data_IF_381143690180
#
_entry.id   IF_381143690180
#
_cell.length_a   1.000
_cell.length_b   1.000
_cell.length_c   1.000
_cell.angle_alpha   90.00
_cell.angle_beta   90.00
_cell.angle_gamma   90.00
#
_symmetry.space_group_name_H-M   'P 1'
#
loop_
_entity.id
_entity.type
_entity.pdbx_description
1 polymer ?
#
# COMPACT_ATOMS: atom_id res chain seq x y z
N UNK A 1 -52.06 -11.59 -5.77
CA UNK A 1 -51.58 -10.35 -4.96
C UNK A 1 -50.15 -10.38 -5.95
N UNK A 2 -49.76 -8.78 -5.38
CA UNK A 2 -48.49 -8.27 -5.91
C UNK A 2 -47.32 -8.83 -5.62
N UNK A 3 -46.66 -9.68 -6.42
CA UNK A 3 -45.45 -10.00 -6.50
C UNK A 3 -44.50 -9.44 -5.57
N UNK A 4 -44.19 -9.51 -4.53
CA UNK A 4 -42.91 -8.32 -3.99
C UNK A 4 -41.52 -8.34 -4.59
N UNK A 5 -41.52 -9.85 -5.17
CA UNK A 5 -40.23 -9.80 -6.08
C UNK A 5 -40.43 -10.31 -7.33
N UNK A 6 -40.04 -9.54 -7.98
CA UNK A 6 -40.23 -9.50 -10.02
C UNK A 6 -39.05 -10.37 -10.69
N UNK A 7 -37.94 -10.41 -9.88
CA UNK A 7 -36.99 -10.96 -10.48
C UNK A 7 -36.07 -11.21 -9.76
N UNK A 8 -35.05 -12.71 -9.69
CA UNK A 8 -34.22 -13.37 -8.74
C UNK A 8 -33.09 -14.42 -9.68
N UNK A 9 -32.03 -14.01 -9.42
CA UNK A 9 -31.07 -14.49 -10.74
C UNK A 9 -29.78 -14.72 -9.33
N UNK A 10 -29.33 -15.81 -9.53
CA UNK A 10 -28.12 -16.38 -8.69
C UNK A 10 -27.01 -16.92 -9.93
N UNK A 11 -26.03 -16.61 -9.85
CA UNK A 11 -24.73 -16.34 -10.65
C UNK A 11 -23.49 -17.24 -9.56
N UNK A 12 -23.10 -17.79 -10.81
CA UNK A 12 -21.28 -18.75 -10.16
C UNK A 12 -21.08 -18.78 -11.17
N UNK A 13 -19.60 -18.22 -11.41
CA UNK A 13 -18.41 -18.00 -12.23
C UNK A 13 -17.43 -19.13 -11.86
N UNK A 14 -15.99 -19.36 -11.95
CA UNK A 14 -14.80 -19.77 -11.86
C UNK A 14 -14.40 -20.04 -13.30
N UNK A 15 -13.07 -19.37 -12.99
CA UNK A 15 -11.95 -19.28 -14.12
C UNK A 15 -10.67 -18.84 -13.91
N UNK A 16 -9.99 -19.27 -14.69
CA UNK A 16 -8.36 -19.32 -14.85
C UNK A 16 -7.88 -18.20 -15.58
N UNK A 17 -7.37 -17.71 -15.73
CA UNK A 17 -6.57 -16.53 -16.80
C UNK A 17 -4.98 -17.08 -16.74
N UNK A 18 -4.38 -16.57 -17.51
CA UNK A 18 -2.75 -16.36 -17.33
C UNK A 18 -2.13 -15.28 -17.70
N UNK A 19 -1.44 -14.77 -17.20
CA UNK A 19 -0.53 -13.23 -17.53
C UNK A 19 1.19 -13.74 -17.55
N UNK A 20 1.48 -13.12 -18.64
CA UNK A 20 3.18 -13.51 -18.59
C UNK A 20 3.62 -11.87 -19.04
N UNK A 21 3.14 -11.36 -17.76
CA UNK A 21 3.72 -9.80 -18.31
C UNK A 21 4.70 -9.65 -16.96
N UNK A 22 5.88 -10.12 -17.73
CA UNK A 22 7.65 -9.81 -17.82
C UNK A 22 8.09 -9.35 -18.64
N UNK A 23 9.48 -8.32 -19.23
CA UNK A 23 9.79 -8.51 -20.05
C UNK A 23 10.43 -9.19 -21.08
N UNK A 24 10.39 -9.03 -22.55
CA UNK A 24 10.86 -9.91 -23.53
C UNK A 24 11.80 -10.86 -23.31
N UNK A 25 12.25 -11.91 -23.72
CA UNK A 25 13.61 -12.29 -23.29
C UNK A 25 14.55 -12.90 -21.96
N UNK A 26 13.22 -12.79 -21.18
CA UNK A 26 13.82 -13.26 -19.70
C UNK A 26 13.65 -15.20 -19.21
N UNK A 27 13.63 -15.57 -20.69
CA UNK A 27 13.53 -16.97 -20.64
C UNK A 27 15.37 -17.34 -21.49
N UNK A 28 15.89 -16.46 -21.04
CA UNK A 28 17.17 -16.67 -21.63
C UNK A 28 18.84 -15.60 -21.18
N UNK A 29 19.82 -15.72 -21.29
CA UNK A 29 20.70 -15.07 -20.93
C UNK A 29 21.35 -14.24 -21.96
N UNK A 30 20.98 -12.48 -22.36
CA UNK A 30 21.24 -11.88 -22.91
C UNK A 30 23.24 -11.31 -22.93
N UNK A 31 23.57 -10.89 -23.97
CA UNK A 31 24.91 -10.21 -23.78
C UNK A 31 24.58 -8.99 -24.78
N UNK A 32 24.83 -7.80 -23.67
CA UNK A 32 25.00 -6.60 -24.48
C UNK A 32 26.55 -5.98 -24.19
N UNK A 33 26.79 -5.03 -24.97
CA UNK A 33 28.20 -4.34 -25.10
C UNK A 33 28.41 -3.47 -23.89
N UNK A 34 29.24 -3.20 -23.01
CA UNK A 34 29.60 -2.50 -22.10
C UNK A 34 30.57 -1.52 -22.00
N UNK A 35 31.22 -1.34 -23.66
CA UNK A 35 32.27 -0.49 -23.96
C UNK A 35 32.15 0.70 -23.71
N UNK A 36 30.54 1.39 -22.98
CA UNK A 36 30.83 2.53 -22.89
C UNK A 36 30.94 2.67 -21.19
N UNK A 37 30.40 1.72 -20.65
CA UNK A 37 30.41 1.74 -19.48
C UNK A 37 31.17 1.04 -18.46
N UNK A 38 32.69 1.12 -19.14
CA UNK A 38 33.40 0.45 -18.37
C UNK A 38 34.78 0.18 -19.50
N UNK A 39 35.10 1.32 -20.02
CA UNK A 39 36.38 1.43 -21.25
C UNK A 39 37.54 0.77 -20.69
N UNK A 40 37.91 0.13 -21.50
CA UNK A 40 39.04 -0.81 -21.29
C UNK A 40 40.29 -0.39 -22.42
N UNK A 41 41.53 -0.06 -21.80
CA UNK A 41 42.27 0.12 -22.97
C UNK A 41 43.85 -0.75 -21.99
N UNK A 42 44.29 -1.87 -22.91
CA UNK A 42 45.56 -2.47 -22.99
C UNK A 42 46.47 -1.48 -23.55
N UNK A 43 46.69 -0.30 -22.90
CA UNK A 43 47.98 0.71 -23.63
C UNK A 43 47.68 1.21 -24.72
N UNK A 44 46.61 1.41 -25.69
CA UNK A 44 47.02 2.08 -26.52
C UNK A 44 45.29 3.14 -26.56
N UNK A 45 45.39 4.10 -27.07
CA UNK A 45 44.51 5.13 -27.27
C UNK A 45 43.03 4.29 -27.44
N UNK A 46 42.42 3.25 -28.37
CA UNK A 46 41.11 3.05 -28.49
C UNK A 46 40.52 1.62 -27.54
N UNK A 47 39.55 2.02 -26.98
CA UNK A 47 38.88 1.35 -25.94
C UNK A 47 38.08 0.21 -26.63
N UNK A 48 39.10 -0.78 -25.76
CA UNK A 48 37.91 -2.23 -26.44
C UNK A 48 37.10 -2.27 -26.35
N UNK A 49 36.25 -3.44 -27.21
CA UNK A 49 34.59 -3.62 -26.96
C UNK A 49 34.76 -4.63 -25.89
N UNK A 50 34.16 -4.30 -25.06
CA UNK A 50 33.51 -4.95 -23.74
C UNK A 50 32.41 -5.53 -23.70
N UNK A 51 32.18 -6.87 -23.75
CA UNK A 51 30.98 -7.72 -23.34
C UNK A 51 30.26 -8.24 -22.63
N UNK A 52 29.30 -7.97 -21.80
CA UNK A 52 29.22 -8.79 -20.46
C UNK A 52 27.51 -8.91 -21.12
N UNK A 53 27.07 -10.25 -20.10
CA UNK A 53 25.65 -10.43 -19.66
C UNK A 53 24.86 -9.29 -19.18
N UNK A 54 23.49 -9.21 -19.88
CA UNK A 54 22.41 -7.82 -19.10
C UNK A 54 22.64 -8.25 -17.42
N UNK A 55 21.91 -7.70 -16.88
CA UNK A 55 21.57 -7.55 -15.34
C UNK A 55 20.87 -8.69 -15.23
N UNK A 56 19.52 -8.88 -16.03
CA UNK A 56 18.58 -9.89 -16.37
C UNK A 56 19.25 -11.35 -16.65
N UNK A 57 19.42 -12.28 -15.61
CA UNK A 57 19.71 -13.81 -16.41
C UNK A 57 18.69 -14.18 -17.09
N UNK A 58 18.56 -14.94 -17.77
CA UNK A 58 17.48 -15.86 -18.47
C UNK A 58 17.18 -16.90 -17.02
N UNK A 59 16.07 -17.08 -17.21
CA UNK A 59 15.07 -17.85 -16.38
C UNK A 59 14.15 -19.21 -16.99
N UNK A 60 14.87 -20.41 -17.78
CA UNK A 60 14.42 -21.33 -18.34
C UNK A 60 13.43 -22.15 -17.94
N UNK A 61 12.68 -22.12 -16.63
CA UNK A 61 11.85 -23.04 -15.78
C UNK A 61 10.60 -21.42 -15.53
N UNK A 62 10.61 -20.04 -16.36
CA UNK A 62 9.63 -19.37 -16.41
C UNK A 62 8.16 -19.89 -17.37
N UNK A 63 7.38 -19.92 -16.23
CA UNK A 63 5.56 -20.14 -16.90
C UNK A 63 5.13 -18.87 -16.44
N UNK A 64 3.69 -19.25 -17.23
CA UNK A 64 2.78 -17.86 -16.77
C UNK A 64 2.55 -18.23 -15.29
N UNK A 65 1.96 -16.30 -14.81
CA UNK A 65 1.38 -16.74 -13.62
C UNK A 65 0.06 -17.05 -14.08
N UNK A 66 -0.64 -17.72 -12.72
CA UNK A 66 -1.90 -17.89 -12.82
C UNK A 66 -3.13 -17.46 -12.24
N UNK A 67 -4.15 -16.66 -12.50
CA UNK A 67 -5.29 -16.34 -11.38
C UNK A 67 -6.33 -17.33 -11.40
N UNK A 68 -6.48 -17.85 -10.23
CA UNK A 68 -7.85 -18.73 -10.24
C UNK A 68 -8.88 -17.75 -9.42
N UNK A 69 -9.87 -17.41 -10.85
CA UNK A 69 -10.94 -16.35 -10.09
C UNK A 69 -11.85 -17.52 -9.66
N UNK A 70 -12.73 -16.76 -8.79
CA UNK A 70 -14.56 -17.35 -8.21
C UNK A 70 -15.02 -15.98 -8.10
N UNK A 71 -16.27 -16.35 -8.66
CA UNK A 71 -17.32 -15.43 -8.52
C UNK A 71 -18.76 -15.79 -8.01
N UNK A 72 -19.35 -15.12 -7.04
CA UNK A 72 -20.21 -15.44 -6.73
C UNK A 72 -21.35 -14.46 -6.57
N UNK A 73 -22.58 -14.44 -7.13
CA UNK A 73 -23.36 -13.03 -7.85
C UNK A 73 -24.91 -13.46 -7.50
N UNK A 74 -25.27 -12.18 -6.65
CA UNK A 74 -27.52 -12.42 -6.23
C UNK A 74 -27.88 -11.27 -6.48
N UNK A 75 -28.47 -11.17 -7.70
CA UNK A 75 -29.21 -10.34 -8.19
C UNK A 75 -30.82 -10.46 -8.12
N UNK A 76 -31.69 -8.95 -7.55
CA UNK A 76 -33.31 -9.19 -7.41
C UNK A 76 -34.05 -7.76 -7.89
N UNK A 77 -34.96 -8.14 -8.59
CA UNK A 77 -35.87 -7.10 -8.34
C UNK A 77 -37.04 -6.98 -7.54
N UNK A 78 -36.96 -5.93 -6.91
CA UNK A 78 -38.05 -5.46 -5.77
C UNK A 78 -39.27 -4.58 -6.17
N UNK A 79 -40.53 -4.62 -5.42
CA UNK A 79 -42.23 -3.90 -5.98
C UNK A 79 -42.32 -3.35 -7.66
N UNK A 80 -42.22 -4.57 -8.67
CA UNK A 80 -42.89 -4.68 -9.41
C UNK A 80 -41.45 -3.33 -10.39
N UNK A 81 -39.74 -3.47 -10.21
CA UNK A 81 -38.94 -2.87 -10.52
C UNK A 81 -38.92 -1.48 -9.92
N UNK A 82 -38.99 -1.43 -8.75
CA UNK A 82 -38.69 -0.07 -8.03
C UNK A 82 -37.33 -0.07 -7.50
N UNK A 83 -36.53 -1.59 -7.14
CA UNK A 83 -35.51 -1.31 -6.47
C UNK A 83 -34.66 -2.46 -6.83
N UNK A 84 -33.60 -2.58 -7.93
CA UNK A 84 -33.09 -3.21 -8.22
C UNK A 84 -31.35 -3.43 -7.45
N UNK A 85 -31.42 -4.83 -6.94
CA UNK A 85 -30.28 -5.17 -5.91
C UNK A 85 -29.38 -6.17 -6.89
N UNK A 86 -27.94 -6.05 -7.12
CA UNK A 86 -27.06 -6.78 -7.52
C UNK A 86 -26.13 -6.70 -5.89
N UNK A 87 -25.56 -7.98 -5.66
CA UNK A 87 -24.44 -8.45 -5.09
C UNK A 87 -23.62 -9.30 -5.30
N UNK A 88 -21.96 -8.94 -5.14
CA UNK A 88 -21.03 -10.13 -5.48
C UNK A 88 -20.21 -10.19 -4.37
N UNK A 89 -19.66 -11.81 -4.51
CA UNK A 89 -18.61 -12.06 -3.80
C UNK A 89 -17.45 -12.55 -4.77
N UNK A 90 -16.40 -11.74 -4.33
CA UNK A 90 -15.01 -12.40 -5.14
C UNK A 90 -14.12 -12.92 -4.72
N UNK A 91 -13.54 -13.86 -5.04
CA UNK A 91 -12.25 -14.34 -4.89
C UNK A 91 -11.32 -14.55 -5.65
N UNK A 92 -10.10 -14.25 -5.52
CA UNK A 92 -9.07 -14.58 -6.63
C UNK A 92 -7.86 -15.15 -5.97
N UNK A 93 -7.01 -15.64 -6.51
CA UNK A 93 -5.80 -16.33 -6.30
C UNK A 93 -4.88 -16.34 -6.99
N UNK A 94 -4.10 -15.79 -7.16
CA UNK A 94 -3.04 -15.50 -7.98
C UNK A 94 -1.28 -16.99 -7.23
N UNK A 95 -1.19 -17.24 -8.02
CA UNK A 95 0.05 -18.12 -7.75
C UNK A 95 0.88 -17.94 -9.40
N UNK A 96 2.31 -18.11 -8.65
CA UNK A 96 3.66 -18.17 -9.43
C UNK A 96 3.36 -16.88 -10.08
N UNK A 97 3.02 -16.06 -9.30
CA UNK A 97 3.31 -14.39 -9.41
C UNK A 97 4.62 -14.36 -9.62
N UNK A 98 5.04 -13.56 -10.72
CA UNK A 98 6.23 -13.30 -11.79
C UNK A 98 6.90 -12.10 -11.26
N UNK A 99 7.96 -12.15 -10.51
CA UNK A 99 8.83 -11.29 -9.70
C UNK A 99 10.34 -11.75 -9.78
N UNK A 100 11.19 -10.10 -9.87
CA UNK A 100 12.74 -10.46 -9.83
C UNK A 100 13.26 -10.52 -8.69
N UNK A 101 14.25 -11.86 -8.35
CA UNK A 101 14.60 -12.12 -7.50
C UNK A 101 16.35 -11.96 -7.81
N UNK A 102 16.67 -11.19 -6.76
CA UNK A 102 18.08 -10.59 -6.74
C UNK A 102 18.79 -11.63 -6.72
N UNK A 103 19.77 -12.39 -7.28
CA UNK A 103 20.60 -13.61 -7.00
C UNK A 103 21.98 -13.28 -5.90
N UNK A 104 22.39 -14.47 -4.99
CA UNK A 104 23.54 -14.14 -4.06
C UNK A 104 24.34 -13.54 -4.60
N UNK A 105 25.26 -12.36 -3.85
CA UNK A 105 26.51 -12.02 -4.73
C UNK A 105 27.32 -12.95 -4.52
N UNK A 106 27.64 -13.98 -3.93
CA UNK A 106 28.44 -15.34 -4.73
C UNK A 106 28.36 -15.87 -5.80
N UNK A 107 27.41 -15.33 -6.16
CA UNK A 107 26.90 -15.70 -7.92
C UNK A 107 27.74 -14.41 -8.61
N UNK A 108 28.56 -13.60 -8.24
CA UNK A 108 28.86 -12.56 -9.16
C UNK A 108 27.75 -11.46 -8.78
N UNK A 109 28.64 -10.00 -8.92
CA UNK A 109 27.79 -8.70 -9.25
C UNK A 109 28.07 -8.66 -10.81
N UNK A 110 26.39 -7.86 -10.94
CA UNK A 110 26.73 -7.10 -12.43
C UNK A 110 27.23 -5.78 -12.16
N UNK A 111 27.85 -5.45 -11.22
CA UNK A 111 28.37 -4.40 -11.03
C UNK A 111 29.19 -4.15 -9.42
N UNK A 112 29.61 -3.15 -9.45
CA UNK A 112 30.31 -2.84 -8.01
C UNK A 112 28.80 -2.79 -6.69
N UNK A 113 27.97 -2.18 -7.02
CA UNK A 113 26.59 -1.77 -6.56
C UNK A 113 25.42 -2.67 -6.34
N UNK A 114 25.47 -3.37 -7.64
CA UNK A 114 24.24 -4.09 -8.39
C UNK A 114 24.52 -5.66 -8.30
N UNK A 115 23.54 -6.28 -8.08
CA UNK A 115 23.63 -7.51 -8.07
C UNK A 115 23.17 -7.99 -9.38
N UNK A 116 22.94 -8.94 -10.27
CA UNK A 116 22.15 -9.85 -11.17
C UNK A 116 20.63 -10.48 -10.36
N UNK A 117 19.71 -10.69 -11.37
CA UNK A 117 18.86 -11.02 -11.00
C UNK A 117 17.91 -12.17 -12.01
N UNK A 118 16.82 -12.54 -11.23
CA UNK A 118 16.15 -13.48 -12.68
C UNK A 118 14.81 -13.28 -12.55
N UNK A 119 13.64 -12.91 -13.25
CA UNK A 119 12.75 -13.29 -13.11
C UNK A 119 11.76 -15.03 -12.76
N UNK A 120 11.74 -15.20 -11.68
CA UNK A 120 10.76 -16.47 -11.54
C UNK A 120 9.35 -16.18 -11.09
N UNK A 121 8.35 -17.58 -11.31
CA UNK A 121 7.44 -17.92 -10.29
C UNK A 121 7.36 -17.48 -8.94
N UNK A 122 7.69 -16.95 -8.46
CA UNK A 122 7.71 -16.96 -6.92
C UNK A 122 6.60 -16.49 -6.07
N UNK A 123 6.05 -15.21 -6.35
CA UNK A 123 5.07 -14.66 -4.85
C UNK A 123 3.03 -15.55 -5.45
N UNK A 124 2.84 -15.14 -4.28
CA UNK A 124 1.26 -16.20 -4.43
C UNK A 124 0.62 -14.72 -4.14
N UNK A 125 -0.42 -14.23 -4.77
CA UNK A 125 -1.71 -12.93 -3.75
C UNK A 125 -3.03 -13.55 -4.06
N UNK A 126 -3.67 -12.91 -3.21
CA UNK A 126 -5.18 -13.14 -2.96
C UNK A 126 -5.68 -11.96 -2.99
N UNK A 127 -6.86 -11.44 -4.02
CA UNK A 127 -7.61 -10.24 -4.09
C UNK A 127 -9.30 -11.13 -3.55
N UNK A 128 -10.12 -10.38 -2.75
CA UNK A 128 -11.71 -10.72 -2.45
C UNK A 128 -12.38 -9.73 -1.93
N UNK A 129 -13.63 -9.67 -2.18
CA UNK A 129 -14.35 -9.12 -1.89
C UNK A 129 -15.70 -8.94 -1.88
N UNK A 130 -16.40 -7.88 -1.83
CA UNK A 130 -17.96 -7.49 -2.09
C UNK A 130 -18.09 -6.51 -2.58
N UNK A 131 -19.06 -6.75 -3.25
CA UNK A 131 -19.26 -5.38 -4.20
C UNK A 131 -20.97 -5.56 -3.89
N UNK A 132 -21.82 -4.13 -3.83
CA UNK A 132 -23.05 -4.01 -3.61
C UNK A 132 -23.79 -2.82 -4.70
N UNK A 133 -24.69 -2.81 -5.33
CA UNK A 133 -25.33 -1.67 -6.17
C UNK A 133 -26.50 -2.04 -6.26
N UNK A 134 -27.36 -1.03 -5.26
CA UNK A 134 -28.76 -0.71 -5.11
C UNK A 134 -29.20 0.76 -6.34
N UNK A 135 -30.03 -0.03 -7.06
CA UNK A 135 -30.66 1.46 -7.71
C UNK A 135 -32.24 1.27 -7.24
N UNK A 136 -32.41 2.59 -7.30
CA UNK A 136 -33.78 2.57 -6.07
C UNK A 136 -34.84 4.04 -7.38
N UNK A 137 -36.10 3.57 -7.91
CA UNK A 137 -36.91 4.20 -8.29
C UNK A 137 -37.25 4.77 -7.13
N UNK A 138 -36.80 6.00 -6.66
CA UNK A 138 -38.03 6.83 -5.07
C UNK A 138 -39.36 6.95 -5.27
N UNK A 139 -39.22 7.97 -6.51
CA UNK A 139 -40.47 8.85 -7.01
C UNK A 139 -40.51 8.48 -8.13
N UNK A 140 -41.47 8.21 -8.59
CA UNK A 140 -41.90 8.04 -10.59
C UNK A 140 -43.22 8.67 -10.21
N UNK A 141 -43.11 9.86 -10.95
CA UNK A 141 -44.90 10.67 -11.51
C UNK A 141 -44.28 11.45 -12.30
N UNK A 142 -45.73 11.76 -13.22
CA UNK A 142 -45.17 12.89 -14.13
C UNK A 142 -44.54 14.21 -13.90
N UNK A 143 -44.69 14.74 -12.80
CA UNK A 143 -44.26 16.13 -12.77
C UNK A 143 -42.56 16.11 -12.03
N UNK A 144 -42.24 15.14 -10.75
CA UNK A 144 -41.56 14.35 -10.23
C UNK A 144 -41.24 13.05 -10.59
N UNK A 145 -39.95 12.87 -10.13
CA UNK A 145 -38.61 11.88 -10.21
C UNK A 145 -37.52 12.34 -9.95
N UNK A 146 -36.97 10.71 -8.84
CA UNK A 146 -36.19 10.76 -7.68
C UNK A 146 -36.05 9.36 -7.96
N UNK A 147 -34.53 9.43 -8.42
CA UNK A 147 -33.73 7.72 -8.98
C UNK A 147 -32.07 8.04 -7.47
N UNK A 148 -32.39 7.07 -7.26
CA UNK A 148 -30.61 7.26 -6.10
C UNK A 148 -29.76 5.91 -6.62
N UNK A 149 -28.81 5.93 -6.74
CA UNK A 149 -27.97 4.98 -7.29
C UNK A 149 -26.99 4.44 -5.97
N UNK A 150 -26.90 3.44 -5.14
CA UNK A 150 -25.66 3.56 -4.27
C UNK A 150 -25.09 2.38 -4.74
N UNK A 151 -23.17 2.68 -4.36
CA UNK A 151 -22.68 1.06 -5.03
C UNK A 151 -21.92 1.25 -3.49
N UNK A 152 -21.06 0.30 -3.27
CA UNK A 152 -19.98 -0.12 -1.58
C UNK A 152 -19.14 -1.21 -2.57
N UNK A 153 -17.77 -1.28 -2.06
CA UNK A 153 -17.19 -2.16 -2.34
C UNK A 153 -16.25 -2.30 -1.27
N UNK A 154 -15.70 -3.41 -0.46
CA UNK A 154 -14.95 -3.75 0.10
C UNK A 154 -13.84 -5.01 -0.10
N UNK A 155 -12.91 -4.09 -0.66
CA UNK A 155 -11.97 -5.21 -1.10
C UNK A 155 -10.43 -5.37 -0.35
N UNK A 156 -10.03 -6.59 -0.72
CA UNK A 156 -8.69 -6.82 0.25
C UNK A 156 -7.65 -7.55 -0.45
N UNK A 157 -6.71 -6.59 -0.98
CA UNK A 157 -5.66 -7.44 -1.39
C UNK A 157 -4.63 -7.70 -0.72
N UNK A 158 -3.77 -8.91 -0.42
CA UNK A 158 -2.79 -9.35 0.23
C UNK A 158 -1.65 -10.42 -0.38
N UNK A 159 -0.03 -10.05 0.19
CA UNK A 159 0.78 -10.54 -0.29
C UNK A 159 0.91 -12.26 0.47
N UNK A 160 0.20 -13.21 -0.39
CA UNK A 160 0.07 -14.66 0.27
C UNK A 160 1.35 -15.37 0.83
N UNK A 161 2.29 -15.36 -0.34
CA UNK A 161 3.94 -15.65 -0.15
C UNK A 161 4.63 -15.47 -1.18
N UNK A 162 5.92 -14.79 -0.51
CA UNK A 162 7.01 -14.99 -1.36
C UNK A 162 7.86 -15.68 -1.36
N UNK A 163 8.83 -16.44 -2.30
CA UNK A 163 9.88 -17.15 -2.26
C UNK A 163 10.98 -16.07 -2.47
N UNK A 164 12.10 -15.69 -2.09
CA UNK A 164 13.43 -15.28 -2.70
C UNK A 164 14.27 -15.92 -2.56
N UNK A 165 14.48 -17.09 -1.77
CA UNK A 165 15.48 -17.97 -1.79
C UNK A 165 16.22 -18.07 0.03
N UNK A 166 17.04 -18.41 0.18
CA UNK A 166 17.44 -18.81 1.78
C UNK A 166 18.41 -17.48 2.08
N UNK A 167 18.60 -16.90 1.48
CA UNK A 167 20.04 -16.23 1.85
C UNK A 167 19.28 -14.56 1.24
N UNK A 168 18.14 -14.34 1.84
CA UNK A 168 17.56 -12.90 1.58
C UNK A 168 17.43 -12.12 3.25
N UNK A 169 18.39 -11.31 3.36
CA UNK A 169 17.79 -10.96 4.89
C UNK A 169 16.36 -10.36 5.32
N UNK A 170 15.92 -10.63 5.97
CA UNK A 170 14.36 -9.43 6.12
C UNK A 170 14.82 -7.76 5.81
N UNK A 171 15.91 -7.59 6.68
CA UNK A 171 15.99 -6.32 5.95
C UNK A 171 15.59 -6.30 4.58
N UNK A 172 16.40 -6.36 3.73
CA UNK A 172 15.81 -6.81 2.12
C UNK A 172 14.46 -6.66 2.03
N UNK A 173 13.65 -7.65 2.28
CA UNK A 173 12.30 -7.57 2.54
C UNK A 173 11.66 -6.59 2.95
N UNK A 174 11.56 -5.66 4.02
CA UNK A 174 11.57 -4.86 4.76
C UNK A 174 11.73 -3.39 3.75
N UNK A 175 12.95 -3.54 2.68
CA UNK A 175 13.05 -2.59 1.84
C UNK A 175 12.10 -2.15 0.83
N UNK A 176 11.94 -3.55 0.34
CA UNK A 176 10.73 -3.49 -0.79
C UNK A 176 9.18 -3.60 -0.21
N UNK A 177 9.11 -3.02 0.85
CA UNK A 177 7.78 -3.47 1.13
C UNK A 177 6.85 -4.95 1.33
N UNK A 178 7.63 -6.08 0.92
CA UNK A 178 7.37 -7.05 0.64
C UNK A 178 7.12 -7.74 2.20
N UNK A 179 5.56 -7.57 2.56
CA UNK A 179 5.37 -8.34 3.74
C UNK A 179 4.42 -9.37 3.20
N UNK A 180 4.79 -10.77 3.79
CA UNK A 180 4.12 -11.81 3.82
C UNK A 180 3.04 -11.33 4.95
N UNK A 181 1.70 -12.29 4.30
CA UNK A 181 0.51 -11.82 5.33
C UNK A 181 -0.33 -10.40 5.48
N UNK A 182 0.40 -9.71 4.75
CA UNK A 182 0.00 -7.98 4.52
C UNK A 182 -1.24 -7.96 2.89
N UNK A 183 -0.80 -6.41 3.08
CA UNK A 183 -1.61 -5.88 2.05
C UNK A 183 -0.53 -6.10 1.02
N UNK A 184 -0.44 -5.72 -0.25
CA UNK A 184 0.49 -5.76 -1.61
C UNK A 184 1.34 -4.65 -1.08
N UNK A 185 3.14 -5.01 -1.44
CA UNK A 185 3.81 -4.00 -1.47
C UNK A 185 3.42 -2.46 -1.63
N UNK A 186 2.71 -2.29 -2.94
CA UNK A 186 2.81 -0.82 -3.31
C UNK A 186 1.39 -0.35 -1.79
N UNK A 187 1.06 -0.88 -1.53
CA UNK A 187 -0.18 -0.73 -0.76
C UNK A 187 -0.05 -0.43 0.85
N UNK A 188 1.07 -1.15 1.27
CA UNK A 188 1.79 -0.86 2.82
C UNK A 188 2.47 0.14 2.80
N UNK A 189 2.12 0.87 3.99
CA UNK A 189 2.99 2.14 4.45
C UNK A 189 3.61 1.11 5.35
N UNK A 190 5.01 0.93 5.79
CA UNK A 190 6.18 1.25 6.84
C UNK A 190 6.80 2.41 7.14
N UNK A 191 6.91 1.77 8.53
CA UNK A 191 7.36 3.14 9.02
C UNK A 191 6.98 3.29 11.22
N UNK A 192 7.62 4.83 11.41
CA UNK A 192 7.09 4.72 12.90
C UNK A 192 6.09 4.90 12.90
N UNK A 193 5.57 4.24 14.51
CA UNK A 193 3.96 5.20 14.65
C UNK A 193 4.64 5.97 15.54
N UNK A 194 3.93 7.40 15.36
CA UNK A 194 4.06 8.48 16.42
C UNK A 194 2.76 7.90 17.45
N UNK A 195 3.37 8.00 18.43
CA UNK A 195 2.24 7.50 19.82
C UNK A 195 1.82 9.32 20.16
N UNK A 196 2.27 10.11 20.08
CA UNK A 196 2.43 12.16 20.93
C UNK A 196 4.01 12.43 20.74
N UNK A 197 3.63 12.95 21.22
CA UNK A 197 4.98 13.73 21.64
C UNK A 197 5.33 14.04 23.51
N UNK A 198 6.30 13.63 23.64
CA UNK A 198 7.09 13.65 25.35
C UNK A 198 6.57 15.34 25.98
N UNK A 199 5.90 14.91 27.23
CA UNK A 199 5.44 15.89 27.73
C UNK A 199 6.37 16.14 29.16
N UNK A 200 6.11 17.42 29.69
CA UNK A 200 7.12 17.64 30.97
C UNK A 200 6.29 16.69 32.12
N UNK A 201 7.49 16.40 33.12
CA UNK A 201 6.92 15.29 33.73
C UNK A 201 7.10 13.55 33.63
N UNK A 202 7.83 13.33 32.20
CA UNK A 202 7.85 12.49 31.66
C UNK A 202 9.24 12.55 31.44
N UNK A 203 10.68 13.46 32.02
CA UNK A 203 11.63 13.35 31.94
C UNK A 203 12.29 11.90 32.12
N UNK A 204 12.25 11.14 32.97
CA UNK A 204 12.75 10.33 33.50
C UNK A 204 12.24 8.99 32.65
N UNK A 205 11.15 8.94 32.14
CA UNK A 205 10.95 7.84 30.79
C UNK A 205 11.08 8.28 29.59
N UNK A 206 11.28 9.33 29.27
CA UNK A 206 12.03 9.84 27.53
C UNK A 206 12.86 9.23 27.32
N UNK A 207 13.60 9.76 28.39
CA UNK A 207 15.28 9.35 28.50
C UNK A 207 16.05 8.09 28.28
N UNK A 208 14.95 6.85 28.48
CA UNK A 208 15.46 5.56 29.01
C UNK A 208 14.80 5.48 27.19
N UNK A 209 14.55 6.22 26.39
CA UNK A 209 14.18 6.39 24.75
C UNK A 209 15.27 7.26 24.21
N UNK A 210 15.86 7.98 24.94
CA UNK A 210 17.32 8.52 24.48
C UNK A 210 16.42 9.77 23.85
N UNK A 211 14.83 10.21 24.79
CA UNK A 211 14.20 11.18 24.33
C UNK A 211 14.07 12.18 25.12
N UNK A 212 13.47 13.71 25.27
CA UNK A 212 13.36 14.27 26.04
C UNK A 212 11.85 15.26 26.02
N UNK A 213 11.37 16.03 26.61
CA UNK A 213 10.16 16.81 26.29
C UNK A 213 10.19 17.37 25.53
N UNK A 214 9.12 17.44 24.75
CA UNK A 214 8.65 18.13 23.27
C UNK A 214 9.58 16.79 21.99
N UNK A 215 10.05 16.08 22.38
CA UNK A 215 10.70 15.34 21.16
C UNK A 215 9.07 14.32 20.69
N UNK A 216 9.29 14.03 19.86
CA UNK A 216 8.15 12.95 19.03
C UNK A 216 8.25 11.20 19.98
N UNK A 217 7.55 11.21 20.74
CA UNK A 217 7.13 9.35 21.09
C UNK A 217 6.65 8.87 19.95
N UNK A 218 7.27 7.71 19.70
CA UNK A 218 7.30 6.90 18.67
C UNK A 218 6.79 5.34 19.51
N UNK A 219 5.80 4.64 19.03
CA UNK A 219 5.78 3.04 19.45
C UNK A 219 7.39 1.96 19.10
N UNK A 220 7.34 1.62 19.98
CA UNK A 220 8.40 0.72 20.47
C UNK A 220 8.47 -0.91 19.60
N UNK A 221 9.82 -2.02 18.82
CA UNK A 221 9.19 -3.19 18.71
C UNK A 221 10.08 -3.63 20.27
N UNK A 222 9.62 -4.28 20.95
CA UNK A 222 10.33 -5.29 22.22
C UNK A 222 11.44 -6.11 21.72
N UNK A 223 12.69 -5.99 21.68
CA UNK A 223 13.98 -6.60 21.52
C UNK A 223 13.63 -7.90 23.02
N UNK A 224 14.33 -9.25 22.16
CA UNK A 224 14.83 -10.43 23.16
C UNK A 224 16.26 -10.54 23.00
N UNK A 225 17.44 -10.53 24.05
CA UNK A 225 19.07 -10.55 23.83
C UNK A 225 18.65 -12.45 23.61
N UNK A 226 20.10 -12.06 23.30
CA UNK A 226 20.29 -13.85 23.07
C UNK A 226 20.18 -15.27 24.36
N UNK A 227 19.83 -14.18 25.72
CA UNK A 227 19.98 -14.72 26.82
C UNK A 227 18.16 -15.13 26.90
N UNK A 228 17.52 -15.14 25.94
CA UNK A 228 15.52 -14.65 26.13
C UNK A 228 14.79 -14.23 26.87
N UNK A 229 15.78 -12.82 27.41
CA UNK A 229 15.12 -11.62 28.26
C UNK A 229 15.02 -10.35 27.25
N UNK A 230 13.60 -10.10 27.38
CA UNK A 230 13.11 -8.89 26.55
C UNK A 230 13.30 -7.36 27.63
N UNK A 231 13.61 -6.65 26.49
CA UNK A 231 13.52 -5.25 27.07
C UNK A 231 11.99 -4.20 27.38
N UNK A 232 11.15 -5.34 26.86
CA UNK A 232 9.78 -4.86 26.64
C UNK A 232 9.72 -3.63 26.02
N UNK A 233 10.56 -3.68 25.27
CA UNK A 233 10.38 -1.93 24.27
C UNK A 233 10.73 -1.54 24.68
N UNK A 234 11.78 -1.14 25.93
CA UNK A 234 12.45 -0.30 26.76
C UNK A 234 13.75 -0.12 25.97
N UNK A 235 14.16 1.01 25.05
CA UNK A 235 14.96 1.14 24.84
C UNK A 235 15.09 2.34 23.77
N UNK A 236 16.10 2.96 22.92
CA UNK A 236 16.56 4.21 22.13
C UNK A 236 16.14 3.48 20.78
N UNK A 237 15.29 4.65 20.54
CA UNK A 237 14.80 3.95 19.07
C UNK A 237 15.59 3.77 17.85
N UNK A 238 15.57 2.91 16.94
CA UNK A 238 16.17 2.37 15.51
C UNK A 238 15.62 2.07 14.94
N UNK A 239 15.84 1.78 13.68
CA UNK A 239 15.37 1.06 12.51
C UNK A 239 14.51 -0.29 12.23
N UNK A 240 15.16 -0.72 13.40
CA UNK A 240 14.06 -2.21 13.95
C UNK A 240 12.90 -1.46 14.58
N UNK A 241 12.74 -0.64 15.16
CA UNK A 241 11.13 -0.34 15.79
C UNK A 241 9.85 0.56 14.73
N UNK A 242 10.34 0.01 13.15
CA UNK A 242 9.57 0.54 12.07
C UNK A 242 8.71 -0.73 11.75
N UNK A 243 7.63 -0.43 11.67
CA UNK A 243 6.51 -1.73 11.58
C UNK A 243 5.12 -0.89 10.80
N UNK A 244 4.26 -2.02 9.99
CA UNK A 244 3.07 -0.86 9.28
C UNK A 244 2.62 -0.64 10.00
N UNK A 245 2.31 0.91 9.42
CA UNK A 245 1.54 1.77 9.87
C UNK A 245 -0.32 1.69 9.35
N UNK A 246 -0.66 1.64 8.22
CA UNK A 246 -1.64 0.97 7.30
C UNK A 246 -1.32 0.83 5.92
N UNK A 247 -2.53 0.79 4.82
CA UNK A 247 -2.28 0.65 3.69
C UNK A 247 -3.16 1.80 2.79
N UNK A 248 -2.44 2.26 1.54
CA UNK A 248 -3.32 3.09 1.23
C UNK A 248 -4.31 2.96 0.41
N UNK A 249 -4.78 1.68 -0.21
CA UNK A 249 -6.14 1.33 -0.58
C UNK A 249 -7.21 1.33 0.43
N UNK A 250 -8.83 1.61 0.30
CA UNK A 250 -9.43 1.70 1.30
C UNK A 250 -10.51 0.55 1.90
N UNK A 251 -10.53 0.31 3.07
CA UNK A 251 -11.29 -0.62 3.82
C UNK A 251 -12.40 -0.73 2.94
N UNK A 252 -13.18 0.35 2.80
CA UNK A 252 -14.44 -0.23 1.77
C UNK A 252 -15.02 1.71 1.08
N UNK A 253 -15.10 1.50 0.12
CA UNK A 253 -15.68 2.29 -0.73
C UNK A 253 -17.07 2.64 -0.86
N UNK A 254 -17.53 4.06 -0.41
CA UNK A 254 -19.11 4.20 -1.13
C UNK A 254 -19.19 4.99 -2.28
N UNK A 255 -20.32 4.80 -3.43
CA UNK A 255 -20.84 5.45 -4.18
C UNK A 255 -22.17 6.13 -3.72
N UNK A 256 -22.78 7.34 -3.79
CA UNK A 256 -23.93 6.86 -3.78
C UNK A 256 -24.67 8.52 -4.51
N UNK A 257 -25.12 8.46 -5.47
CA UNK A 257 -25.92 9.25 -6.85
C UNK A 257 -27.38 9.32 -6.61
N UNK A 258 -27.74 10.46 -6.54
CA UNK A 258 -29.27 11.05 -6.31
C UNK A 258 -29.56 11.73 -8.11
N UNK A 259 -30.52 11.75 -8.39
CA UNK A 259 -30.83 12.35 -9.62
C UNK A 259 -32.25 12.62 -9.29
N UNK A 260 -32.61 13.91 -9.28
CA UNK A 260 -34.08 14.53 -9.30
C UNK A 260 -34.01 15.28 -10.87
N UNK A 261 -35.87 15.12 -11.33
CA UNK A 261 -36.31 15.76 -11.86
C UNK A 261 -37.15 16.42 -11.83
N UNK A 262 -37.50 17.61 -11.96
CA UNK A 262 -38.89 17.96 -11.74
C UNK A 262 -39.26 19.28 -12.83
N UNK A 263 -39.99 18.86 -13.76
CA UNK A 263 -41.15 19.88 -14.80
C UNK A 263 -39.83 20.49 -15.67
N UNK A 264 -38.91 19.83 -15.69
CA UNK A 264 -38.23 20.26 -16.99
C UNK A 264 -36.98 20.71 -16.64
N UNK A 265 -36.66 20.67 -15.01
CA UNK A 265 -35.37 20.58 -14.38
C UNK A 265 -34.62 19.28 -14.19
N UNK A 266 -33.94 19.44 -13.98
CA UNK A 266 -32.76 18.33 -13.70
C UNK A 266 -31.77 18.58 -12.46
N UNK A 267 -31.60 17.65 -11.73
CA UNK A 267 -30.25 17.90 -10.91
C UNK A 267 -29.67 16.39 -10.14
N UNK A 268 -28.58 16.71 -10.62
CA UNK A 268 -27.49 14.89 -10.17
C UNK A 268 -26.72 15.40 -8.85
N UNK A 269 -26.60 14.42 -8.09
CA UNK A 269 -25.56 15.17 -7.06
C UNK A 269 -24.62 13.80 -6.50
N UNK A 270 -23.67 13.50 -6.86
CA UNK A 270 -23.03 12.50 -6.80
C UNK A 270 -21.48 12.51 -5.68
N UNK A 271 -22.18 11.48 -4.06
CA UNK A 271 -21.10 11.68 -2.96
C UNK A 271 -20.38 10.72 -3.16
N UNK A 272 -19.05 10.42 -3.08
CA UNK A 272 -18.07 9.77 -2.69
C UNK A 272 -17.58 9.11 -1.23
N UNK A 273 -17.63 8.17 -0.90
CA UNK A 273 -16.73 7.96 0.58
C UNK A 273 -15.70 7.14 0.30
N UNK A 274 -14.47 7.26 0.72
CA UNK A 274 -13.15 6.04 0.98
C UNK A 274 -12.98 6.24 2.46
N UNK A 275 -12.82 4.88 2.94
CA UNK A 275 -12.53 5.02 4.25
C UNK A 275 -11.53 3.84 4.90
N UNK A 276 -10.66 4.27 5.94
CA UNK A 276 -9.60 3.24 6.62
C UNK A 276 -8.56 3.09 5.90
N UNK A 277 -8.03 3.97 5.26
CA UNK A 277 -6.78 4.42 4.22
C UNK A 277 -6.14 5.26 5.07
N UNK A 278 -4.52 4.91 4.69
CA UNK A 278 -4.00 5.37 5.62
C UNK A 278 -2.65 6.08 4.48
N UNK A 279 -2.68 7.91 4.56
CA UNK A 279 -2.14 8.39 3.54
C UNK A 279 -0.42 9.07 4.04
N UNK A 280 0.96 8.81 3.21
CA UNK A 280 1.53 9.76 3.62
C UNK A 280 1.35 11.34 3.17
N UNK A 281 0.64 11.98 3.49
CA UNK A 281 0.19 13.74 3.45
C UNK A 281 1.69 13.86 4.10
N UNK A 282 3.07 14.22 3.30
CA UNK A 282 4.55 15.15 3.03
C UNK A 282 3.86 16.73 3.53
N UNK A 283 3.27 17.37 3.33
CA UNK A 283 2.71 18.67 3.34
C UNK A 283 2.19 18.56 4.72
N UNK A 284 1.12 17.84 5.19
CA UNK A 284 0.42 17.93 6.37
C UNK A 284 1.98 17.89 7.27
N UNK A 285 2.48 16.55 7.16
CA UNK A 285 3.58 16.34 8.20
C UNK A 285 4.86 17.25 7.87
N UNK A 286 4.91 18.02 6.79
CA UNK A 286 6.18 19.06 6.78
C UNK A 286 6.91 19.67 7.81
N UNK A 287 8.49 19.55 8.35
CA UNK A 287 9.06 19.73 9.30
C UNK A 287 10.80 20.10 8.70
N UNK A 288 10.98 21.17 9.70
CA UNK A 288 12.49 21.44 9.18
C UNK A 288 12.83 22.41 10.58
N UNK A 289 14.18 22.40 10.71
CA UNK A 289 14.65 22.91 11.69
C UNK A 289 15.04 24.11 11.45
N UNK A 290 15.01 24.96 10.25
CA UNK A 290 15.04 26.10 10.13
C UNK A 290 13.79 27.09 9.39
N UNK A 291 12.96 25.97 8.51
CA UNK A 291 11.57 27.53 8.54
C UNK A 291 10.40 26.05 8.84
N UNK A 292 9.57 26.73 9.82
CA UNK A 292 8.19 26.16 9.79
C UNK A 292 6.98 27.12 9.42
N UNK A 293 6.20 26.70 9.16
CA UNK A 293 4.59 27.29 8.85
C UNK A 293 4.15 27.90 9.97
N UNK A 294 3.48 29.25 10.21
CA UNK A 294 3.65 30.03 11.59
C UNK A 294 2.23 29.64 12.04
N UNK A 295 1.28 28.46 11.66
CA UNK A 295 0.36 27.94 12.05
C UNK A 295 0.37 26.46 12.43
N UNK A 296 1.83 26.23 12.47
CA UNK A 296 1.79 24.91 13.32
C UNK A 296 1.98 24.84 14.58
N UNK A 297 0.90 23.78 15.45
CA UNK A 297 0.61 23.88 17.08
C UNK A 297 2.05 23.05 17.13
N UNK A 298 3.37 23.91 17.31
CA UNK A 298 4.13 23.10 17.80
C UNK A 298 4.31 23.10 20.07
N UNK A 299 4.82 21.73 19.98
CA UNK A 299 4.91 22.08 21.69
C UNK A 299 5.95 22.94 22.13
N UNK A 300 5.28 23.27 23.17
CA UNK A 300 6.20 24.33 24.47
C UNK A 300 5.69 23.74 25.60
N UNK A 301 6.83 24.13 26.68
CA UNK A 301 6.15 24.03 28.26
C UNK A 301 5.01 24.77 28.46
N UNK A 302 4.49 25.92 27.34
CA UNK A 302 3.18 26.55 27.89
C UNK A 302 1.79 25.99 27.01
N UNK A 303 2.23 25.06 25.60
CA UNK A 303 1.47 24.65 24.93
C UNK A 303 2.27 23.05 24.72
N UNK A 304 1.27 22.23 25.72
CA UNK A 304 1.68 21.02 25.51
C UNK A 304 1.26 19.85 24.53
N UNK A 305 0.74 20.42 23.06
CA UNK A 305 0.02 19.71 22.33
C UNK A 305 1.34 18.60 22.21
N UNK A 306 0.11 17.46 21.10
CA UNK A 306 0.58 16.64 20.22
C UNK A 306 0.61 16.79 18.77
N UNK A 307 0.47 17.81 18.26
CA UNK A 307 0.54 17.76 16.85
C UNK A 307 2.18 17.85 16.34
N UNK A 308 2.91 18.97 16.76
CA UNK A 308 4.16 19.67 15.95
C UNK A 308 5.09 19.24 17.09
N UNK A 309 6.22 18.22 17.02
CA UNK A 309 7.90 18.49 17.97
C UNK A 309 7.68 20.19 18.40
N UNK A 310 8.62 19.98 19.46
CA UNK A 310 9.52 21.47 19.24
C UNK A 310 10.46 21.60 18.44
N UNK A 311 10.21 22.88 18.14
CA UNK A 311 11.18 24.05 17.34
C UNK A 311 12.77 23.34 17.74
N UNK A 312 13.98 23.28 16.69
CA UNK A 312 15.03 22.85 17.20
C UNK A 312 16.13 23.57 16.68
N UNK A 313 17.36 24.51 17.13
CA UNK A 313 18.04 24.80 16.10
C UNK A 313 19.46 24.07 16.73
N UNK A 314 20.11 23.41 15.82
CA UNK A 314 21.02 22.93 15.29
C UNK A 314 21.61 21.21 16.18
N UNK A 315 20.20 20.92 16.80
CA UNK A 315 20.12 19.40 17.37
C UNK A 315 19.34 18.80 16.32
N UNK A 316 19.88 17.55 15.68
CA UNK A 316 19.28 16.14 14.74
C UNK A 316 18.49 16.28 15.60
N UNK A 317 17.07 16.03 15.60
CA UNK A 317 15.87 15.53 16.11
C UNK A 317 16.26 14.27 14.75
N UNK A 318 16.25 12.77 15.12
CA UNK A 318 17.10 11.94 14.38
C UNK A 318 15.98 12.10 13.22
N UNK A 319 16.28 12.09 12.14
CA UNK A 319 15.45 11.84 10.74
C UNK A 319 14.49 10.58 10.84
N UNK A 320 14.76 9.65 11.78
CA UNK A 320 13.69 9.14 12.36
C UNK A 320 12.39 9.50 12.78
N UNK A 321 12.06 10.64 13.93
CA UNK A 321 10.87 11.32 13.56
C UNK A 321 9.93 11.98 12.84
N UNK A 322 10.59 12.36 11.73
CA UNK A 322 9.94 13.44 10.66
C UNK A 322 9.08 12.82 9.54
N UNK A 323 9.70 11.16 9.57
CA UNK A 323 8.92 10.64 8.77
C UNK A 323 7.70 10.03 9.00
N UNK A 324 7.43 9.94 10.24
CA UNK A 324 6.09 9.90 11.18
C UNK A 324 5.14 10.44 11.47
N UNK A 325 5.26 12.25 10.90
CA UNK A 325 4.61 13.06 10.91
C UNK A 325 3.35 13.30 9.75
N UNK A 326 3.97 12.99 9.06
CA UNK A 326 3.56 12.56 7.54
C UNK A 326 2.33 11.83 7.37
N UNK A 327 2.45 10.44 8.31
CA UNK A 327 1.32 9.44 8.20
C UNK A 327 0.08 9.52 8.94
N UNK A 328 -1.07 9.61 8.14
CA UNK A 328 -2.09 10.70 8.96
C UNK A 328 -3.30 9.61 8.06
N UNK A 329 -4.70 9.79 8.32
CA UNK A 329 -5.72 8.94 8.01
C UNK A 329 -6.32 9.92 7.40
N UNK A 330 -6.28 9.44 5.70
CA UNK A 330 -6.53 9.25 4.50
C UNK A 330 -8.18 9.07 4.21
N UNK A 331 -8.98 9.36 5.04
CA UNK A 331 -10.25 8.71 4.84
C UNK A 331 -11.13 10.16 4.73
N UNK A 332 -12.04 9.89 3.80
CA UNK A 332 -12.79 10.73 3.28
C UNK A 332 -14.06 10.72 2.94
N UNK A 333 -14.84 11.87 2.49
CA UNK A 333 -16.06 11.88 2.49
C UNK A 333 -16.18 13.13 1.17
N UNK A 334 -16.86 13.31 -0.26
CA UNK A 334 -16.77 14.45 -1.22
C UNK A 334 -18.18 14.20 -1.39
N UNK A 335 -18.26 15.22 -1.97
CA UNK A 335 -19.63 15.55 -3.17
C UNK A 335 -18.79 16.21 -3.83
N UNK A 336 -18.89 14.97 -5.74
CA UNK A 336 -17.90 15.36 -6.89
C UNK A 336 -18.50 16.15 -7.65
N UNK A 337 -19.82 15.82 -8.02
CA UNK A 337 -20.82 16.63 -8.95
C UNK A 337 -22.36 17.27 -8.34
#
# INVERSE_FOLDING_TARGET
>A
SKAYVTNLKLRAGYGVAGNPNIPAYNNSTLVASRSGDFPLTLGGSTALPLYSTNRALGNEALTWERSYNFNLGLDFTLFNGRVDFAGEYFHTKSKGVLYPRNLPPTDGGYDAKNQYFIYANIGETKNQGIELTINSRNIDTKDFRWNSAFTFTRATEELTKLDLGNSVATTALITNNLFVGSQLPQSVIYGYKKLGIWQLGEETEAAKYGAKPGDVKLATVPRTDASGVSDNGVHPYSASDRMILGHNTPDFSLGLQNTFAYKGFDLTVFMTMRYGQTINAQLLGYWNTVAQPETYNYWTPSNPTNDFPRPTTGTSLSNTFISSLSIVDGSYFKVKN
#
